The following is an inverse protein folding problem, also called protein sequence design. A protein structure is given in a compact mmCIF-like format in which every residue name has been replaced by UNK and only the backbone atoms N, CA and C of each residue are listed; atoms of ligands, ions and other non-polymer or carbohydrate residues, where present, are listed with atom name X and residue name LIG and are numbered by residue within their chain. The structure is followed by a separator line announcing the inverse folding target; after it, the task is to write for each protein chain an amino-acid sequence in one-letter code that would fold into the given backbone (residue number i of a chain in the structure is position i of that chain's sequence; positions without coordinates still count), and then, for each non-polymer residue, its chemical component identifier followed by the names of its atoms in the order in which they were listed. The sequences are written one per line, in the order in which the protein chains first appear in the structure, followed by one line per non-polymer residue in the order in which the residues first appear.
data_IF_057248415428
#
_entry.id   IF_057248415428
#
_cell.length_a   1.000
_cell.length_b   1.000
_cell.length_c   1.000
_cell.angle_alpha   90.00
_cell.angle_beta   90.00
_cell.angle_gamma   90.00
#
_symmetry.space_group_name_H-M   'P 1'
#
loop_
_entity.id
_entity.type
_entity.pdbx_description
1 polymer ?
#
# COMPACT_ATOMS: atom_id res chain seq x y z
N UNK A 1 28.00 -27.91 -56.46
CA UNK A 1 27.01 -28.90 -55.85
C UNK A 1 26.96 -28.67 -54.38
N UNK A 2 26.13 -28.05 -53.48
CA UNK A 2 24.98 -28.01 -53.18
C UNK A 2 25.52 -28.38 -51.58
N UNK A 3 24.57 -28.16 -50.77
CA UNK A 3 23.94 -28.23 -49.32
C UNK A 3 24.88 -27.50 -48.38
N UNK A 4 24.90 -26.20 -47.74
CA UNK A 4 23.64 -25.93 -47.04
C UNK A 4 23.32 -26.86 -45.63
N UNK A 5 24.18 -26.20 -44.46
CA UNK A 5 23.55 -26.74 -42.97
C UNK A 5 23.40 -25.50 -42.25
N UNK A 6 22.31 -24.98 -42.25
CA UNK A 6 22.16 -24.20 -41.04
C UNK A 6 21.94 -24.91 -39.79
N UNK A 7 22.94 -24.33 -38.80
CA UNK A 7 22.49 -24.55 -36.94
C UNK A 7 22.09 -23.52 -36.31
N UNK A 8 20.72 -23.53 -36.30
CA UNK A 8 20.36 -22.05 -35.49
C UNK A 8 20.09 -23.06 -33.93
N UNK A 9 21.12 -22.67 -33.10
CA UNK A 9 20.90 -22.89 -31.57
C UNK A 9 19.96 -21.88 -30.98
N UNK A 10 18.76 -22.24 -30.99
CA UNK A 10 18.01 -21.71 -29.91
C UNK A 10 18.56 -21.50 -28.80
N UNK A 11 18.36 -20.19 -28.00
CA UNK A 11 18.28 -20.11 -26.78
C UNK A 11 17.01 -20.54 -26.03
N UNK A 12 17.06 -21.98 -24.64
CA UNK A 12 16.33 -21.44 -24.13
C UNK A 12 16.84 -21.28 -22.76
N UNK A 13 16.67 -20.11 -21.85
CA UNK A 13 17.65 -19.96 -20.68
C UNK A 13 16.93 -18.97 -19.99
N UNK A 14 15.47 -18.34 -19.92
CA UNK A 14 15.39 -17.10 -18.89
C UNK A 14 13.48 -18.45 -19.01
N UNK A 15 13.40 -18.64 -17.39
CA UNK A 15 11.93 -18.82 -17.00
C UNK A 15 12.21 -19.27 -15.51
N UNK A 16 12.41 -19.19 -14.54
CA UNK A 16 12.39 -19.74 -13.09
C UNK A 16 12.29 -18.50 -12.02
N UNK A 17 11.19 -17.65 -12.20
CA UNK A 17 10.58 -17.07 -11.02
C UNK A 17 8.85 -16.55 -11.46
N UNK A 18 8.25 -17.52 -11.99
CA UNK A 18 6.71 -17.31 -12.05
C UNK A 18 6.08 -17.74 -10.65
N UNK A 19 6.17 -18.76 -10.07
CA UNK A 19 5.95 -19.60 -9.68
C UNK A 19 5.23 -19.32 -8.06
N UNK A 20 6.02 -18.38 -7.34
CA UNK A 20 5.56 -17.73 -6.40
C UNK A 20 4.50 -16.70 -6.16
N UNK A 21 4.02 -16.03 -7.47
CA UNK A 21 2.95 -15.13 -7.36
C UNK A 21 1.37 -15.42 -7.15
N UNK A 22 1.45 -16.56 -8.09
CA UNK A 22 -0.03 -17.21 -8.46
C UNK A 22 -0.55 -17.59 -7.08
N UNK A 23 0.23 -18.02 -5.77
CA UNK A 23 -0.27 -18.26 -5.00
C UNK A 23 -0.91 -17.20 -4.09
N UNK A 24 -0.67 -16.01 -3.95
CA UNK A 24 -1.82 -14.67 -3.29
C UNK A 24 -2.04 -14.20 -4.30
N UNK A 25 -2.17 -14.41 -5.33
CA UNK A 25 -2.79 -13.71 -6.00
C UNK A 25 -4.53 -13.52 -6.33
N UNK A 26 -4.84 -14.85 -6.18
CA UNK A 26 -6.25 -14.79 -5.74
C UNK A 26 -7.09 -13.97 -5.03
N UNK A 27 -6.49 -13.86 -3.74
CA UNK A 27 -6.68 -12.69 -2.82
C UNK A 27 -6.93 -11.32 -2.95
N UNK A 28 -6.22 -10.89 -4.40
CA UNK A 28 -6.01 -9.49 -4.86
C UNK A 28 -7.36 -9.36 -5.49
N UNK A 29 -8.19 -10.47 -5.87
CA UNK A 29 -9.65 -10.39 -6.70
C UNK A 29 -10.75 -10.09 -5.16
N UNK A 30 -10.16 -10.33 -4.44
CA UNK A 30 -11.37 -9.89 -3.41
C UNK A 30 -11.82 -8.68 -3.07
N UNK A 31 -10.66 -7.66 -3.65
CA UNK A 31 -10.66 -6.27 -3.44
C UNK A 31 -11.18 -5.63 -4.88
N UNK A 32 -12.41 -5.46 -4.98
CA UNK A 32 -13.35 -4.72 -6.69
C UNK A 32 -12.27 -3.64 -7.14
N UNK A 33 -11.71 -2.69 -6.27
CA UNK A 33 -11.47 -1.42 -6.50
C UNK A 33 -9.91 -1.52 -6.59
N UNK A 34 -9.05 -2.72 -6.57
CA UNK A 34 -7.42 -2.54 -6.55
C UNK A 34 -7.60 -3.26 -8.28
N UNK A 35 -7.09 -2.68 -9.28
CA UNK A 35 -6.81 -3.14 -10.47
C UNK A 35 -5.82 -4.23 -11.09
N UNK A 36 -6.03 -4.98 -12.35
CA UNK A 36 -5.59 -5.75 -12.77
C UNK A 36 -4.64 -5.06 -13.87
N UNK A 37 -3.98 -5.61 -14.29
CA UNK A 37 -3.12 -6.81 -13.96
C UNK A 37 -2.16 -6.54 -12.35
N UNK A 38 -1.99 -7.81 -11.62
CA UNK A 38 -1.44 -7.20 -10.52
C UNK A 38 -0.31 -7.64 -10.50
N UNK A 39 1.04 -7.21 -10.07
CA UNK A 39 2.16 -8.05 -9.58
C UNK A 39 2.54 -7.95 -8.48
N UNK A 40 3.98 -8.61 -7.72
CA UNK A 40 3.72 -8.66 -6.77
C UNK A 40 4.71 -7.19 -6.43
N UNK A 41 4.78 -6.78 -5.37
CA UNK A 41 5.77 -5.75 -4.74
C UNK A 41 6.82 -6.02 -3.63
N UNK A 42 6.02 -6.90 -2.80
CA UNK A 42 7.24 -7.48 -2.05
C UNK A 42 6.36 -8.74 -1.57
N UNK A 43 7.37 -9.81 -0.98
CA UNK A 43 6.60 -10.66 -0.23
C UNK A 43 7.63 -11.21 0.89
N UNK A 44 8.03 -11.37 2.26
CA UNK A 44 8.72 -11.30 2.92
C UNK A 44 7.59 -12.25 4.39
N UNK A 45 7.66 -13.79 3.99
CA UNK A 45 7.28 -14.56 4.55
C UNK A 45 8.23 -15.36 5.14
N UNK A 46 8.49 -15.74 6.25
CA UNK A 46 9.10 -16.75 7.08
C UNK A 46 9.01 -18.29 6.36
N UNK A 47 9.61 -19.18 7.24
CA UNK A 47 9.34 -20.70 6.86
C UNK A 47 8.43 -21.33 7.23
N UNK A 48 7.40 -20.43 8.27
CA UNK A 48 5.84 -21.45 8.16
C UNK A 48 4.68 -20.79 7.44
N UNK A 49 5.31 -19.70 6.46
CA UNK A 49 4.49 -18.93 6.03
C UNK A 49 3.69 -17.96 6.08
N UNK A 50 4.47 -17.25 6.94
CA UNK A 50 3.71 -15.99 7.76
C UNK A 50 4.40 -14.69 7.19
N UNK A 51 3.84 -13.52 6.89
CA UNK A 51 4.20 -12.66 6.53
C UNK A 51 3.64 -11.52 5.51
N UNK A 52 4.33 -10.06 5.71
CA UNK A 52 3.49 -9.43 5.07
C UNK A 52 3.48 -9.41 3.70
N UNK A 53 3.04 -9.27 2.72
CA UNK A 53 1.99 -9.48 0.99
C UNK A 53 1.98 -8.18 0.63
N UNK A 54 2.46 -7.98 -0.08
CA UNK A 54 1.90 -6.60 -1.24
C UNK A 54 2.34 -6.79 -2.40
N UNK A 55 0.83 -5.98 -3.55
CA UNK A 55 0.85 -6.61 -4.73
C UNK A 55 1.03 -4.73 -5.60
N UNK A 56 0.71 -4.84 -6.30
CA UNK A 56 1.19 -3.14 -6.93
C UNK A 56 0.64 -3.96 -8.53
N UNK A 57 0.00 -2.68 -9.08
CA UNK A 57 -0.55 -2.74 -10.46
C UNK A 57 -0.41 -1.32 -11.71
N UNK A 58 -0.34 -1.53 -12.83
CA UNK A 58 -0.13 0.03 -13.38
C UNK A 58 -0.95 1.26 -13.02
N UNK A 59 -2.01 1.12 -12.07
CA UNK A 59 -2.04 2.34 -11.72
C UNK A 59 -1.29 2.87 -10.39
N UNK A 60 -0.65 2.42 -10.27
CA UNK A 60 0.73 2.17 -8.94
C UNK A 60 -0.55 2.69 -7.41
N UNK A 61 -1.41 1.41 -7.64
CA UNK A 61 -1.52 1.08 -6.36
C UNK A 61 -1.03 0.08 -5.59
N UNK A 62 -1.32 -0.10 -3.92
CA UNK A 62 -0.50 -1.22 -3.22
C UNK A 62 -1.35 -2.15 -2.87
N UNK A 63 -1.53 -3.15 -2.95
CA UNK A 63 -2.69 -3.75 -1.97
C UNK A 63 -1.77 -4.48 -0.61
N UNK A 64 -1.94 -4.71 0.55
CA UNK A 64 -1.03 -4.90 1.31
C UNK A 64 -1.71 -5.65 2.33
N UNK A 65 -1.59 -6.57 2.69
CA UNK A 65 -2.19 -7.96 3.75
C UNK A 65 -1.11 -9.12 4.23
N UNK A 66 -1.12 -9.48 5.36
CA UNK A 66 -0.63 -10.41 5.92
C UNK A 66 -0.87 -11.76 6.10
N UNK A 67 -0.25 -12.80 5.95
CA UNK A 67 -0.59 -14.09 6.29
C UNK A 67 -0.43 -14.97 7.26
N UNK A 68 -0.74 -15.56 8.27
CA UNK A 68 -0.06 -16.26 9.16
C UNK A 68 -0.31 -17.71 8.63
N UNK A 69 0.98 -18.47 8.60
CA UNK A 69 0.71 -20.25 8.36
C UNK A 69 -0.56 -20.04 6.75
N UNK A 70 0.07 -19.51 5.85
CA UNK A 70 0.14 -19.08 4.08
C UNK A 70 -1.59 -18.80 4.27
N UNK A 71 -2.30 -18.49 5.31
CA UNK A 71 -3.71 -17.87 5.76
C UNK A 71 -4.48 -16.97 5.87
N UNK A 72 -4.87 -15.80 5.31
CA UNK A 72 -4.95 -14.28 5.07
C UNK A 72 -4.79 -14.18 7.17
N UNK A 73 -4.50 -13.09 7.62
CA UNK A 73 -4.33 -12.75 8.91
C UNK A 73 -5.91 -11.86 9.28
N UNK A 74 -6.09 -11.87 10.23
CA UNK A 74 -7.33 -10.94 10.38
C UNK A 74 -6.54 -9.91 11.37
N UNK A 75 -6.58 -8.99 11.47
CA UNK A 75 -5.74 -7.71 12.36
C UNK A 75 -6.70 -6.89 13.21
N UNK A 76 -6.56 -5.81 13.57
CA UNK A 76 -7.50 -5.40 14.91
C UNK A 76 -8.42 -4.59 14.12
N UNK A 77 -9.65 -3.87 14.49
CA UNK A 77 -11.24 -3.66 13.88
C UNK A 77 -11.45 -5.22 13.01
N UNK A 78 -10.77 -5.99 12.56
CA UNK A 78 -11.30 -7.05 11.81
C UNK A 78 -10.65 -6.90 10.13
N UNK A 79 -9.85 -5.56 10.17
CA UNK A 79 -9.13 -5.56 9.07
C UNK A 79 -8.27 -6.82 8.55
N UNK A 80 -8.31 -7.06 7.12
CA UNK A 80 -7.52 -7.90 6.52
C UNK A 80 -6.93 -7.80 5.40
N UNK A 81 -7.39 -6.18 4.24
CA UNK A 81 -6.68 -5.66 3.61
C UNK A 81 -5.97 -4.06 3.70
N UNK A 82 -5.16 -3.65 3.03
CA UNK A 82 -5.54 -2.37 2.79
C UNK A 82 -4.64 -2.08 1.31
N UNK A 83 -5.66 -1.07 1.50
CA UNK A 83 -5.23 -0.33 -0.94
C UNK A 83 -4.80 1.08 -0.42
N UNK A 84 -3.75 1.10 -0.70
CA UNK A 84 -3.13 2.49 -1.23
C UNK A 84 -3.04 2.74 -2.53
N UNK A 85 -4.06 4.04 -2.60
CA UNK A 85 -3.70 5.07 -3.72
C UNK A 85 -2.50 5.77 -3.86
N UNK A 86 -1.77 6.21 -4.87
CA UNK A 86 -0.44 7.28 -4.61
C UNK A 86 -0.70 7.50 -6.01
N UNK A 87 -0.38 9.09 -6.57
CA UNK A 87 -0.46 10.09 -7.42
C UNK A 87 0.75 11.02 -7.08
N UNK A 88 1.51 10.55 -8.59
CA UNK A 88 2.75 11.55 -8.96
C UNK A 88 3.77 10.81 -7.45
N UNK A 89 3.83 9.59 -7.23
CA UNK A 89 4.32 8.81 -5.30
C UNK A 89 4.48 9.41 -4.91
N UNK A 90 3.12 10.44 -4.57
CA UNK A 90 2.38 10.97 -3.12
C UNK A 90 1.06 10.15 -2.77
N UNK A 91 1.23 9.51 -1.34
CA UNK A 91 0.08 8.91 -1.01
C UNK A 91 -1.22 9.97 -1.12
N UNK A 92 -2.84 9.46 -1.39
CA UNK A 92 -3.45 9.80 -1.66
C UNK A 92 -4.30 9.80 -0.96
N UNK A 93 -4.69 8.19 -0.51
CA UNK A 93 -5.65 7.52 0.04
C UNK A 93 -5.45 6.04 0.89
N UNK A 94 -5.64 5.54 1.71
CA UNK A 94 -6.00 4.57 2.35
C UNK A 94 -7.15 4.05 2.58
N UNK A 95 -7.49 2.96 2.18
CA UNK A 95 -8.64 2.02 2.15
C UNK A 95 -8.22 0.81 2.87
N UNK A 96 -9.21 0.27 4.08
CA UNK A 96 -9.13 -0.67 4.85
C UNK A 96 -10.24 -1.74 4.49
N UNK A 97 -10.53 -2.81 4.07
CA UNK A 97 -11.44 -3.81 4.03
C UNK A 97 -10.98 -5.21 5.06
N UNK A 98 -12.67 -5.59 4.77
CA UNK A 98 -12.37 -7.18 5.93
C UNK A 98 -11.81 -8.36 4.73
N UNK A 99 -12.17 -9.69 5.18
CA UNK A 99 -11.90 -10.68 4.53
C UNK A 99 -12.46 -11.20 3.49
N UNK A 100 -14.11 -10.46 3.15
CA UNK A 100 -15.02 -10.35 2.02
C UNK A 100 -14.58 -9.39 1.18
N UNK A 101 -13.91 -8.38 1.09
CA UNK A 101 -13.77 -7.23 0.49
C UNK A 101 -14.38 -6.46 0.38
N UNK A 102 -14.91 -5.63 1.47
CA UNK A 102 -15.86 -5.28 2.20
C UNK A 102 -14.89 -3.50 2.77
N UNK A 103 -15.62 -2.49 3.03
CA UNK A 103 -14.57 -1.37 3.69
C UNK A 103 -14.94 -1.78 5.06
N UNK A 104 -14.10 -1.77 6.01
CA UNK A 104 -13.85 -2.33 7.47
C UNK A 104 -13.41 -1.10 7.89
N UNK A 105 -13.74 -0.39 9.11
CA UNK A 105 -13.78 0.50 10.04
C UNK A 105 -13.23 -0.55 11.31
N UNK A 106 -12.42 0.12 12.00
CA UNK A 106 -12.05 -0.14 13.57
C UNK A 106 -13.59 0.69 14.37
N UNK A 107 -14.17 0.07 14.61
CA UNK A 107 -15.37 0.51 15.88
C UNK A 107 -14.41 1.53 16.25
N UNK A 108 -13.45 1.30 17.28
CA UNK A 108 -12.47 1.92 18.47
C UNK A 108 -12.20 3.11 17.56
N UNK A 109 -12.24 3.31 16.15
CA UNK A 109 -11.88 4.63 15.41
C UNK A 109 -13.10 5.08 14.53
N UNK A 110 -14.68 4.73 15.03
CA UNK A 110 -15.85 5.20 14.45
C UNK A 110 -15.60 4.95 13.33
N UNK A 111 -15.68 3.32 12.78
CA UNK A 111 -15.62 3.10 11.85
C UNK A 111 -14.63 3.65 10.63
N UNK A 112 -13.51 4.23 11.25
CA UNK A 112 -12.73 5.07 10.17
C UNK A 112 -12.40 3.79 9.06
N UNK A 113 -13.20 3.41 7.77
CA UNK A 113 -12.31 2.02 7.24
C UNK A 113 -11.98 3.08 5.76
N UNK A 114 -11.56 4.81 5.58
CA UNK A 114 -10.56 5.10 4.81
C UNK A 114 -9.93 6.44 5.20
N UNK A 115 -9.08 6.92 4.99
CA UNK A 115 -8.13 8.37 5.20
C UNK A 115 -7.53 8.93 3.37
N UNK A 116 -8.14 9.94 3.22
CA UNK A 116 -7.60 10.57 2.32
C UNK A 116 -6.62 11.70 2.78
N UNK A 117 -5.58 11.57 2.19
CA UNK A 117 -4.25 12.69 2.29
C UNK A 117 -4.47 13.80 1.49
N UNK A 118 -4.62 15.11 1.90
CA UNK A 118 -4.45 16.42 1.10
C UNK A 118 -3.34 17.31 1.46
N UNK A 119 -2.25 17.35 0.36
CA UNK A 119 -0.90 18.50 0.82
C UNK A 119 -1.16 19.88 0.73
N UNK A 120 -1.57 20.41 0.93
CA UNK A 120 -2.23 21.64 0.72
C UNK A 120 -1.12 22.93 0.49
N UNK A 121 -0.14 22.49 1.18
CA UNK A 121 1.55 23.25 1.01
C UNK A 121 2.07 22.40 0.26
N UNK A 122 2.23 21.97 -1.29
CA UNK A 122 3.40 20.96 -1.69
C UNK A 122 4.61 21.26 -1.67
N UNK A 123 5.29 22.76 -2.06
CA UNK A 123 6.80 23.07 -2.36
C UNK A 123 7.38 23.05 -0.61
N UNK A 124 6.38 23.55 0.38
CA UNK A 124 6.88 23.21 1.60
C UNK A 124 7.22 21.62 2.48
N UNK A 125 6.42 20.69 1.88
CA UNK A 125 6.41 19.74 1.85
C UNK A 125 7.40 18.89 1.16
N UNK A 126 8.20 19.16 0.34
CA UNK A 126 8.98 19.06 -0.75
C UNK A 126 10.26 19.32 -0.16
N UNK A 127 10.31 20.61 0.38
CA UNK A 127 11.67 20.38 1.13
C UNK A 127 11.79 19.69 2.83
N UNK A 128 10.79 19.36 3.13
CA UNK A 128 10.60 18.73 4.33
C UNK A 128 10.88 17.10 4.16
N UNK A 129 10.36 17.02 2.95
CA UNK A 129 10.57 15.39 2.71
C UNK A 129 11.74 15.22 2.18
N UNK A 130 12.84 16.13 1.62
CA UNK A 130 14.37 16.43 0.90
C UNK A 130 15.02 15.69 2.98
N UNK A 131 14.14 16.67 3.61
CA UNK A 131 15.45 16.64 5.24
C UNK A 131 14.74 15.30 5.76
N UNK A 132 13.79 14.34 5.55
CA UNK A 132 13.25 13.22 5.84
C UNK A 132 14.15 11.81 5.10
N UNK A 133 14.17 12.40 3.67
CA UNK A 133 14.55 11.29 2.79
C UNK A 133 16.23 11.51 2.99
N UNK A 134 16.31 12.40 3.15
CA UNK A 134 18.35 12.08 3.64
C UNK A 134 18.54 11.69 4.73
N UNK A 135 18.20 11.93 5.77
CA UNK A 135 17.71 11.05 7.03
C UNK A 135 17.52 9.72 6.99
N UNK A 136 16.97 8.85 6.00
CA UNK A 136 16.22 7.53 5.27
C UNK A 136 14.76 7.69 6.64
N UNK A 137 14.36 8.73 7.04
CA UNK A 137 13.24 8.50 8.46
C UNK A 137 14.32 8.70 9.18
N UNK A 138 15.26 8.08 9.87
CA UNK A 138 15.47 8.25 10.83
C UNK A 138 16.00 9.46 11.53
N UNK A 139 14.93 10.67 11.46
CA UNK A 139 14.51 11.77 11.89
C UNK A 139 14.13 12.05 13.07
N UNK A 140 14.39 12.84 13.96
CA UNK A 140 13.40 13.33 15.51
C UNK A 140 12.72 14.57 14.61
N UNK A 141 11.76 14.73 13.39
CA UNK A 141 11.82 15.86 13.01
C UNK A 141 9.91 16.56 13.93
N UNK A 142 10.57 17.66 14.72
CA UNK A 142 9.69 18.57 15.49
C UNK A 142 8.32 17.85 14.83
N UNK A 143 6.84 18.24 15.32
CA UNK A 143 5.59 17.84 14.68
C UNK A 143 5.25 19.50 14.26
N UNK A 144 5.10 19.28 12.85
CA UNK A 144 4.77 20.40 12.04
C UNK A 144 3.56 20.60 11.63
N UNK A 145 2.82 19.88 12.75
CA UNK A 145 1.18 19.72 12.19
C UNK A 145 0.51 21.55 12.41
N UNK A 146 0.80 21.75 13.11
CA UNK A 146 0.29 23.63 13.32
C UNK A 146 0.88 24.10 12.12
N UNK A 147 1.98 24.06 11.14
CA UNK A 147 2.07 24.41 9.73
C UNK A 147 0.61 24.43 8.71
N UNK A 148 -0.12 23.49 9.02
CA UNK A 148 -1.03 23.05 8.03
C UNK A 148 -0.69 22.80 7.01
N UNK A 149 0.26 21.48 6.58
CA UNK A 149 0.90 21.08 5.36
C UNK A 149 -0.18 20.44 5.24
N UNK A 150 -0.46 19.17 5.61
CA UNK A 150 -0.89 18.00 5.73
C UNK A 150 -2.51 18.07 5.89
N UNK A 151 -3.69 17.61 5.78
CA UNK A 151 -5.16 17.27 6.18
C UNK A 151 -5.70 16.34 5.51
N UNK A 152 -5.91 15.82 6.70
CA UNK A 152 -6.66 14.16 7.00
C UNK A 152 -8.37 14.37 5.97
N UNK A 153 -8.75 13.89 5.67
CA UNK A 153 -10.42 13.57 5.66
C UNK A 153 -10.10 12.06 5.87
N UNK A 154 -11.17 11.89 6.98
CA UNK A 154 -11.55 10.07 7.38
C UNK A 154 -13.41 9.82 6.97
N UNK A 155 -13.09 8.79 6.41
CA UNK A 155 -14.57 8.13 6.19
C UNK A 155 -14.83 7.09 5.96
N UNK A 156 -15.95 6.77 6.72
CA UNK A 156 -16.39 5.21 7.54
C UNK A 156 -16.78 4.59 6.32
N UNK A 157 -17.44 3.50 6.71
CA UNK A 157 -17.34 2.06 5.96
C UNK A 157 -18.74 2.15 4.71
N UNK A 158 -19.50 3.12 4.91
CA UNK A 158 -20.03 3.45 3.63
C UNK A 158 -19.59 4.80 2.54
N UNK A 159 -17.97 4.97 3.24
CA UNK A 159 -17.77 5.83 2.43
C UNK A 159 -17.77 7.43 2.18
N UNK A 160 -18.96 7.22 4.04
CA UNK A 160 -19.04 9.17 3.90
C UNK A 160 -18.19 9.80 4.41
N UNK A 161 -17.97 10.76 4.80
CA UNK A 161 -17.23 11.78 5.35
C UNK A 161 -17.57 11.62 7.10
N UNK A 162 -16.23 11.37 7.54
CA UNK A 162 -16.15 11.11 9.15
C UNK A 162 -16.23 12.98 10.01
N UNK A 163 -17.55 13.90 10.03
CA UNK A 163 -17.01 15.14 10.16
C UNK A 163 -16.49 15.27 11.31
N UNK A 164 -16.93 14.99 12.25
CA UNK A 164 -16.35 15.23 13.73
C UNK A 164 -15.14 15.22 13.92
N UNK A 165 -14.11 14.51 13.53
CA UNK A 165 -12.25 14.55 13.12
C UNK A 165 -11.81 15.58 11.95
N UNK A 166 -12.79 16.83 11.99
CA UNK A 166 -12.36 17.31 10.45
C UNK A 166 -12.19 18.97 11.11
N UNK A 167 -10.97 19.66 10.67
CA UNK A 167 -9.95 19.48 10.10
C UNK A 167 -9.03 18.39 10.79
N UNK A 168 -8.86 17.40 10.04
CA UNK A 168 -7.45 16.73 10.97
C UNK A 168 -6.20 17.13 10.41
N UNK A 169 -5.37 17.98 10.77
CA UNK A 169 -3.58 18.15 10.47
C UNK A 169 -2.60 17.15 11.08
N UNK A 170 -1.74 16.17 10.13
CA UNK A 170 -0.64 15.51 10.86
C UNK A 170 0.56 16.06 10.13
N UNK A 171 1.66 16.03 10.82
CA UNK A 171 3.38 16.22 10.66
C UNK A 171 3.54 15.75 9.38
N UNK A 172 4.49 16.56 8.53
CA UNK A 172 5.01 15.63 7.64
C UNK A 172 5.85 14.59 7.49
N UNK A 173 6.18 14.40 8.99
CA UNK A 173 7.03 13.20 9.44
C UNK A 173 5.86 11.87 8.97
N UNK A 174 4.87 12.13 9.86
CA UNK A 174 3.59 11.28 9.92
C UNK A 174 3.12 10.52 8.65
N UNK A 175 3.21 12.12 7.64
CA UNK A 175 2.60 11.59 6.24
C UNK A 175 3.74 10.66 5.80
N UNK A 176 5.27 11.03 5.80
CA UNK A 176 6.06 10.20 5.25
C UNK A 176 6.01 8.81 5.60
N UNK A 177 6.06 8.29 6.81
CA UNK A 177 5.36 7.25 7.31
C UNK A 177 4.31 6.01 6.59
N UNK A 178 3.44 6.92 6.61
CA UNK A 178 2.25 6.52 5.88
C UNK A 178 2.40 6.35 4.54
N UNK A 179 3.04 7.16 3.46
CA UNK A 179 3.40 7.12 2.29
C UNK A 179 4.38 6.40 2.28
N UNK A 180 5.15 5.66 2.85
CA UNK A 180 6.42 4.67 2.82
C UNK A 180 5.38 3.47 3.23
N UNK A 181 4.45 3.63 3.83
CA UNK A 181 3.77 2.04 4.55
C UNK A 181 4.24 1.63 5.74
N UNK A 182 4.71 2.50 6.38
CA UNK A 182 5.66 2.45 7.84
C UNK A 182 4.12 1.55 8.99
N UNK A 183 3.53 2.05 9.21
CA UNK A 183 2.44 1.66 10.01
C UNK A 183 1.35 0.40 9.19
N UNK A 184 0.78 -0.56 10.15
CA UNK A 184 -0.14 -1.60 10.36
C UNK A 184 -1.18 -1.40 10.91
N UNK A 185 -2.21 -1.56 10.40
CA UNK A 185 -3.34 -1.01 11.01
C UNK A 185 -3.70 -2.33 12.56
#
# INVERSE_FOLDING_TARGET
MKSFLLSLTFLPGIFVFAQSSAKYETYTNKIKQFSKPAKILSSSTDATGSGPIEFTNAKKQVLRFRVNNHKLQILHGGIVFQLFYYQNNYLQRIENFDSNGNLAGERESKSEAAVKFIIEKPDLYLKKKKLIDAAEGNIDLKDDSKEKIIRLQLYDENNMPIAEFQPTYISSKTYWDYNNRMYWP
#
